data_IF_907490792923
#
_entry.id   IF_907490792923
#
_cell.length_a   1.000
_cell.length_b   1.000
_cell.length_c   1.000
_cell.angle_alpha   90.00
_cell.angle_beta   90.00
_cell.angle_gamma   90.00
#
_symmetry.space_group_name_H-M   'P 1'
#
loop_
_entity.id
_entity.type
_entity.pdbx_description
1 polymer ?
#
# COMPACT_ATOMS: atom_id res chain seq x y z
N UNK A 1 21.08 -10.71 -13.22
CA UNK A 1 20.04 -9.89 -11.76
C UNK A 1 19.33 -9.19 -12.55
N UNK A 2 18.08 -8.77 -12.61
CA UNK A 2 16.79 -8.48 -13.59
C UNK A 2 16.76 -7.10 -12.76
N UNK A 3 17.27 -5.77 -13.55
CA UNK A 3 17.36 -4.73 -13.32
C UNK A 3 16.12 -4.04 -13.43
N UNK A 4 14.97 -4.22 -14.23
CA UNK A 4 14.11 -3.85 -14.96
C UNK A 4 12.32 -3.38 -13.90
N UNK A 5 12.40 -3.79 -12.55
CA UNK A 5 11.48 -3.67 -11.89
C UNK A 5 11.37 -1.20 -11.53
N UNK A 6 10.41 -1.11 -12.24
CA UNK A 6 9.98 0.58 -12.36
C UNK A 6 9.38 0.42 -10.73
N UNK A 7 9.90 0.96 -9.84
CA UNK A 7 8.54 1.49 -8.73
C UNK A 7 7.98 2.34 -8.94
N UNK A 8 6.74 2.71 -8.43
CA UNK A 8 6.44 3.86 -8.37
C UNK A 8 6.06 4.21 -6.42
N UNK A 9 6.08 5.47 -6.39
CA UNK A 9 5.73 5.87 -4.93
C UNK A 9 5.25 6.57 -5.00
N UNK A 10 4.02 6.94 -4.22
CA UNK A 10 2.84 7.70 -3.60
C UNK A 10 2.99 8.30 -2.65
N UNK A 11 3.02 9.52 -1.78
CA UNK A 11 2.79 10.22 -0.44
C UNK A 11 1.87 10.67 -0.46
N UNK A 12 0.98 10.85 0.76
CA UNK A 12 -0.24 11.66 1.05
C UNK A 12 0.14 11.64 2.63
N UNK A 13 -0.46 13.31 2.89
CA UNK A 13 -0.58 13.69 4.15
C UNK A 13 -2.10 13.87 4.19
N UNK A 14 -2.43 13.56 5.66
CA UNK A 14 -3.80 13.60 6.16
C UNK A 14 -3.61 14.20 7.58
N UNK A 15 -4.71 15.03 7.77
CA UNK A 15 -4.93 15.60 9.14
C UNK A 15 -5.84 15.16 9.71
N UNK A 16 -5.68 13.94 10.32
CA UNK A 16 -6.31 12.92 10.72
C UNK A 16 -4.70 11.69 11.45
N UNK A 17 -4.90 10.99 12.81
CA UNK A 17 -4.00 10.27 13.36
C UNK A 17 -3.89 9.26 12.60
N UNK A 18 -2.87 8.61 12.77
CA UNK A 18 -2.21 7.02 11.87
C UNK A 18 -3.24 6.21 12.41
N UNK A 19 -4.02 6.04 13.18
CA UNK A 19 -4.81 4.49 13.77
C UNK A 19 -6.26 4.89 12.51
N UNK A 20 -6.67 5.72 12.40
CA UNK A 20 -7.66 6.14 12.04
C UNK A 20 -7.66 6.08 10.15
N UNK A 21 -6.43 6.74 10.06
CA UNK A 21 -6.10 6.60 8.53
C UNK A 21 -5.89 5.26 8.55
N UNK A 22 -5.15 4.20 9.04
CA UNK A 22 -4.67 2.85 8.94
C UNK A 22 -6.09 2.21 8.62
N UNK A 23 -7.03 2.26 10.11
CA UNK A 23 -8.47 1.99 9.54
C UNK A 23 -9.37 1.91 8.63
N UNK A 24 -9.26 3.56 8.60
CA UNK A 24 -10.02 3.49 6.93
C UNK A 24 -9.30 2.76 5.81
N UNK A 25 -7.88 2.89 5.56
CA UNK A 25 -7.07 2.24 4.52
C UNK A 25 -7.62 0.29 4.47
N UNK A 26 -7.50 0.34 5.84
CA UNK A 26 -8.02 -1.28 5.24
C UNK A 26 -9.47 -1.55 5.26
N UNK A 27 -10.27 -0.72 5.50
CA UNK A 27 -11.90 -0.82 5.19
C UNK A 27 -11.95 -0.77 3.74
N UNK A 28 -11.40 0.48 3.05
CA UNK A 28 -11.62 0.63 1.60
C UNK A 28 -10.88 -0.05 1.00
N UNK A 29 -9.32 -0.79 1.05
CA UNK A 29 -8.81 -1.84 0.55
C UNK A 29 -9.46 -2.62 -0.54
N UNK A 30 -10.49 -3.34 -0.16
CA UNK A 30 -10.85 -4.21 -0.69
C UNK A 30 -11.86 -3.70 -2.60
N UNK A 31 -12.47 -2.89 -1.74
CA UNK A 31 -12.98 -1.82 -2.75
C UNK A 31 -12.19 -1.24 -4.18
N UNK A 32 -11.21 -1.38 -3.33
CA UNK A 32 -10.08 -0.53 -4.93
C UNK A 32 -9.22 -1.56 -5.36
N UNK A 33 -9.11 -2.57 -5.20
CA UNK A 33 -8.01 -3.99 -5.36
C UNK A 33 -9.00 -5.39 -5.75
N UNK A 34 -10.50 -5.38 -5.27
CA UNK A 34 -10.81 -6.39 -5.03
C UNK A 34 -10.74 -7.15 -4.64
N UNK A 35 -10.46 -8.57 -3.96
CA UNK A 35 -10.43 -9.66 -2.83
C UNK A 35 -8.98 -9.64 -2.80
N UNK A 36 -8.03 -9.31 -2.88
CA UNK A 36 -6.05 -8.66 -2.67
C UNK A 36 -6.05 -9.54 -0.88
N UNK A 37 -5.36 -10.58 -1.21
CA UNK A 37 -5.02 -11.08 0.06
C UNK A 37 -4.22 -10.27 0.49
N UNK A 38 -4.40 -9.28 1.76
CA UNK A 38 -3.07 -8.89 2.89
C UNK A 38 -2.16 -9.60 3.42
N UNK A 39 -0.99 -9.94 2.43
CA UNK A 39 -0.15 -10.81 2.91
C UNK A 39 0.66 -10.67 4.47
N UNK A 40 0.35 -9.27 4.59
CA UNK A 40 1.12 -9.08 6.59
C UNK A 40 0.51 -7.46 6.70
N UNK A 41 0.00 -7.17 7.88
CA UNK A 41 -0.38 -5.90 8.72
C UNK A 41 0.49 -5.67 9.62
N UNK A 42 1.36 -4.90 10.18
CA UNK A 42 1.94 -3.86 11.51
C UNK A 42 1.21 -3.48 11.60
N UNK A 43 0.21 -3.37 12.46
CA UNK A 43 -0.92 -2.28 12.40
C UNK A 43 -0.45 -1.47 13.71
N UNK A 44 -0.86 -0.21 13.29
CA UNK A 44 -0.91 0.87 12.47
C UNK A 44 -0.10 1.22 11.62
N UNK A 45 1.20 0.69 11.45
CA UNK A 45 1.94 1.42 11.04
C UNK A 45 2.38 0.95 9.52
N UNK A 46 2.44 -0.62 8.74
CA UNK A 46 2.26 -0.77 8.17
C UNK A 46 1.48 -1.92 7.84
N UNK A 47 0.94 -1.96 6.32
CA UNK A 47 0.73 -2.90 5.28
C UNK A 47 1.28 -3.25 4.43
N UNK A 48 1.67 -4.97 3.95
CA UNK A 48 1.90 -5.23 2.77
C UNK A 48 1.05 -6.26 2.22
N UNK A 49 0.83 -6.08 0.80
CA UNK A 49 0.07 -6.50 -0.05
C UNK A 49 0.77 -7.11 -1.67
N UNK A 50 0.10 -7.97 -2.16
CA UNK A 50 0.51 -8.28 -3.68
C UNK A 50 -0.84 -8.39 -4.46
N UNK A 51 -1.14 -7.59 -5.25
CA UNK A 51 -2.08 -7.89 -6.19
C UNK A 51 -1.73 -8.08 -7.44
N UNK A 52 -2.50 -8.48 -8.64
CA UNK A 52 -2.44 -8.58 -10.05
C UNK A 52 -3.07 -7.47 -10.64
N UNK A 53 -2.51 -6.85 -11.48
CA UNK A 53 -3.08 -5.50 -11.86
C UNK A 53 -3.90 -5.84 -12.91
N UNK A 54 -4.75 -5.05 -13.60
CA UNK A 54 -6.26 -5.15 -13.71
C UNK A 54 -6.00 -6.23 -15.02
N UNK A 55 -4.95 -5.49 -15.99
CA UNK A 55 -4.71 -6.29 -17.22
C UNK A 55 -3.73 -7.37 -17.35
N UNK A 56 -4.43 -8.66 -17.30
CA UNK A 56 -3.60 -9.99 -17.38
C UNK A 56 -2.56 -10.51 -18.06
N UNK A 57 -1.12 -9.22 -17.29
CA UNK A 57 -0.30 -8.91 -18.25
C UNK A 57 0.88 -9.93 -18.00
N UNK A 58 0.63 -10.75 -16.79
CA UNK A 58 1.50 -12.10 -15.87
C UNK A 58 2.12 -11.06 -15.10
N UNK A 59 2.63 -9.76 -14.90
CA UNK A 59 3.06 -9.15 -13.98
C UNK A 59 2.65 -8.98 -12.24
N UNK A 60 3.62 -8.92 -11.75
CA UNK A 60 2.59 -9.17 -9.91
C UNK A 60 3.50 -7.88 -9.03
N UNK A 61 2.47 -7.04 -8.60
CA UNK A 61 2.78 -6.00 -8.22
C UNK A 61 2.88 -6.00 -6.22
N UNK A 62 4.07 -5.57 -5.96
CA UNK A 62 3.87 -5.76 -4.47
C UNK A 62 3.75 -4.55 -3.97
N UNK A 63 3.15 -3.78 -2.91
CA UNK A 63 2.89 -2.75 -2.30
C UNK A 63 3.15 -3.10 -0.82
N UNK A 64 4.30 -1.78 -0.65
CA UNK A 64 4.40 -1.21 0.69
C UNK A 64 3.69 -0.49 1.43
N UNK A 65 2.27 -0.37 2.05
CA UNK A 65 2.01 0.91 2.78
C UNK A 65 2.12 1.29 3.78
N UNK A 66 3.29 2.62 4.12
CA UNK A 66 3.76 2.79 5.51
C UNK A 66 3.12 3.91 5.44
N UNK A 67 2.61 4.08 7.21
CA UNK A 67 1.61 4.94 7.89
C UNK A 67 2.66 5.77 8.96
N UNK A 68 2.94 6.84 8.64
CA UNK A 68 4.00 7.63 10.20
C UNK A 68 3.46 8.62 10.46
N UNK A 69 3.07 8.90 11.64
CA UNK A 69 2.48 10.30 12.16
C UNK A 69 3.40 11.28 13.38
N UNK A 70 3.18 12.36 12.52
CA UNK A 70 4.03 13.51 13.15
C UNK A 70 2.78 14.79 13.74
N UNK A 71 2.97 14.79 14.82
CA UNK A 71 1.62 16.27 15.33
C UNK A 71 0.42 15.86 14.89
N UNK A 72 0.08 14.79 15.18
CA UNK A 72 -1.46 14.61 15.16
C UNK A 72 -1.90 14.11 13.32
N UNK A 73 -1.22 14.28 12.38
CA UNK A 73 -1.16 14.22 10.90
C UNK A 73 -0.51 12.71 10.28
N UNK A 74 -0.71 11.90 9.74
CA UNK A 74 -0.43 11.02 9.21
C UNK A 74 0.17 11.03 7.64
N UNK A 75 1.49 10.86 7.21
CA UNK A 75 2.23 10.75 6.25
C UNK A 75 2.03 8.95 5.69
N UNK A 76 1.03 9.04 4.39
CA UNK A 76 1.28 7.77 3.87
C UNK A 76 1.98 7.74 3.01
N UNK A 77 2.65 6.36 3.11
CA UNK A 77 3.55 6.17 1.88
C UNK A 77 3.43 4.91 1.01
N UNK A 78 2.79 4.75 -0.17
CA UNK A 78 3.08 3.65 -0.74
C UNK A 78 3.83 3.07 -1.49
N UNK A 79 4.78 2.35 -1.52
CA UNK A 79 5.44 1.57 -2.65
C UNK A 79 5.38 0.67 -3.44
N UNK A 80 5.28 0.61 -4.33
CA UNK A 80 4.85 -0.33 -5.64
C UNK A 80 5.69 -0.41 -6.44
N UNK A 81 5.77 -1.95 -6.43
CA UNK A 81 7.20 -2.78 -7.39
C UNK A 81 6.72 -3.93 -7.79
N UNK A 82 6.43 -3.18 -9.56
CA UNK A 82 6.34 -4.73 -10.59
C UNK A 82 7.00 -5.56 -10.57
N UNK A 83 6.83 -7.17 -10.57
CA UNK A 83 7.55 -8.19 -10.85
C UNK A 83 7.57 -8.64 -12.44
N UNK A 84 7.76 -9.22 -12.75
CA UNK A 84 8.02 -10.11 -14.45
C UNK A 84 8.67 -11.32 -14.17
#
# INVERSE_FOLDING_TARGET
MRDDAREMVIARLFDAGRTEVFEAWLQHLPAWLGEAPVLQTIPPELAVFTHMPVEASGDYVTVIARFEEKDGQTLYTSRARRWR
#
